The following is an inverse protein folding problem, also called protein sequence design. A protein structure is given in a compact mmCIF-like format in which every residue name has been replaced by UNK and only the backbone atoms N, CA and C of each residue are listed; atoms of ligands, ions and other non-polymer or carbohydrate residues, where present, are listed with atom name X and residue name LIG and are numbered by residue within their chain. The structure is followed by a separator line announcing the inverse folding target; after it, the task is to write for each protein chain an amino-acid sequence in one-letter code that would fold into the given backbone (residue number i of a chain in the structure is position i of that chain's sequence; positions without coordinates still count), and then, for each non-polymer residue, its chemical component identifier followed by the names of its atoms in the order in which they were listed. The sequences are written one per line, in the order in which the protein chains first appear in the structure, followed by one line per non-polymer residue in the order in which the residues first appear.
data_IF_883869260531
#
_entry.id   IF_883869260531
#
_cell.length_a   1.000
_cell.length_b   1.000
_cell.length_c   1.000
_cell.angle_alpha   90.00
_cell.angle_beta   90.00
_cell.angle_gamma   90.00
#
_symmetry.space_group_name_H-M   'P 1'
#
loop_
_entity.id
_entity.type
_entity.pdbx_description
1 polymer ?
#
# COMPACT_ATOMS: atom_id res chain seq x y z
N UNK A 1 -9.62 -2.04 2.21
CA UNK A 1 -8.78 -2.53 1.58
C UNK A 1 -7.27 -2.43 2.52
N UNK A 2 -5.88 -3.01 2.13
CA UNK A 2 -4.91 -3.45 2.45
C UNK A 2 -3.92 -3.13 1.35
N UNK A 3 -2.77 -1.88 1.96
CA UNK A 3 -1.96 -2.09 0.95
C UNK A 3 -0.45 -1.47 1.85
N UNK A 4 1.16 -1.83 1.29
CA UNK A 4 1.88 -2.32 2.28
C UNK A 4 3.08 -0.93 1.34
N UNK A 5 3.71 -0.73 2.53
CA UNK A 5 4.64 0.42 2.01
C UNK A 5 5.44 0.81 3.69
N UNK A 6 6.95 1.81 3.13
CA UNK A 6 7.64 2.18 4.25
C UNK A 6 7.10 3.38 4.84
N UNK A 7 6.68 3.12 6.45
CA UNK A 7 5.89 3.76 7.01
C UNK A 7 7.01 5.77 7.62
N UNK A 8 8.07 5.43 6.85
CA UNK A 8 8.78 6.81 7.23
C UNK A 8 8.99 6.90 5.82
N UNK A 9 8.62 6.58 4.85
CA UNK A 9 8.36 7.30 2.93
C UNK A 9 6.94 8.91 3.15
N UNK A 10 7.30 9.15 2.38
CA UNK A 10 6.20 10.81 2.18
C UNK A 10 4.50 10.16 2.66
N UNK A 11 4.25 9.12 1.87
CA UNK A 11 2.57 8.45 2.44
C UNK A 11 2.57 8.16 3.72
N UNK A 12 3.87 7.42 4.13
CA UNK A 12 3.64 6.73 5.54
C UNK A 12 3.17 7.94 6.61
N UNK A 13 4.30 8.87 6.79
CA UNK A 13 4.20 10.20 7.47
C UNK A 13 2.58 10.63 7.45
N UNK A 14 2.73 11.32 6.17
CA UNK A 14 0.75 11.83 5.87
C UNK A 14 0.00 10.75 6.25
N UNK A 15 0.00 9.88 6.25
CA UNK A 15 -1.06 8.80 6.95
C UNK A 15 -0.98 8.70 8.49
N UNK A 16 0.21 8.82 9.15
CA UNK A 16 -0.16 9.05 10.74
C UNK A 16 -0.50 10.30 11.11
N UNK A 17 0.13 11.35 10.47
CA UNK A 17 -0.32 12.56 10.76
C UNK A 17 -2.14 13.14 10.32
N UNK A 18 -2.89 12.63 9.08
CA UNK A 18 -4.12 12.68 8.95
C UNK A 18 -4.56 11.40 8.13
N UNK A 19 -5.11 10.10 9.28
CA UNK A 19 -5.20 9.15 8.46
C UNK A 19 -6.80 8.64 7.94
N UNK A 20 -6.53 9.73 6.96
CA UNK A 20 -7.66 9.59 5.98
C UNK A 20 -6.74 9.80 4.35
N UNK A 21 -7.60 8.42 3.47
CA UNK A 21 -7.25 7.90 2.01
C UNK A 21 -8.39 8.19 1.27
N UNK A 22 -7.74 8.42 -0.50
CA UNK A 22 -8.44 7.69 -1.09
C UNK A 22 -7.92 7.21 -1.76
N UNK A 23 -8.09 6.04 -2.96
CA UNK A 23 -8.09 4.91 -3.77
C UNK A 23 -8.64 4.87 -5.04
N UNK A 24 -8.05 5.40 -6.30
CA UNK A 24 -8.54 5.00 -7.76
C UNK A 24 -8.14 3.87 -8.12
N UNK A 25 -9.29 3.04 -8.58
CA UNK A 25 -8.72 1.96 -9.94
C UNK A 25 -9.44 2.53 -11.18
N UNK A 26 -8.63 2.89 -12.27
CA UNK A 26 -9.12 2.81 -13.23
C UNK A 26 -8.79 1.91 -14.22
N UNK A 27 -9.24 1.60 -15.07
CA UNK A 27 -9.49 0.91 -15.91
C UNK A 27 -9.60 1.45 -17.52
N UNK A 28 -8.82 2.00 -18.11
CA UNK A 28 -9.21 2.70 -19.53
C UNK A 28 -9.73 2.15 -20.32
N UNK A 29 -9.26 0.94 -20.77
CA UNK A 29 -9.99 -0.21 -22.00
C UNK A 29 -11.37 -0.50 -21.62
N UNK A 30 -11.57 -0.79 -20.10
CA UNK A 30 -13.23 -1.08 -19.92
C UNK A 30 -14.02 0.44 -19.59
N UNK A 31 -13.73 1.52 -19.90
CA UNK A 31 -14.40 2.91 -19.44
C UNK A 31 -14.89 2.58 -17.73
N UNK A 32 -13.82 2.41 -17.10
CA UNK A 32 -14.81 1.83 -15.92
C UNK A 32 -13.33 2.23 -14.64
N UNK A 33 -14.01 3.13 -13.47
CA UNK A 33 -13.51 3.51 -12.40
C UNK A 33 -13.91 3.28 -11.29
N UNK A 34 -13.23 2.79 -10.29
CA UNK A 34 -13.86 2.43 -9.31
C UNK A 34 -12.79 3.59 -7.76
N UNK A 35 -13.53 4.48 -6.83
CA UNK A 35 -12.96 5.31 -5.86
C UNK A 35 -13.17 4.44 -4.71
N UNK A 36 -12.54 4.52 -3.86
CA UNK A 36 -12.55 3.67 -2.28
C UNK A 36 -12.05 5.61 -1.41
N UNK A 37 -13.25 5.93 -0.23
CA UNK A 37 -12.35 6.91 0.68
C UNK A 37 -12.91 6.13 1.97
N UNK A 38 -11.50 6.42 2.87
CA UNK A 38 -12.08 5.96 4.48
C UNK A 38 -11.07 6.30 5.02
N UNK A 39 -10.85 5.97 6.18
CA UNK A 39 -10.01 6.05 7.29
C UNK A 39 -9.00 4.85 7.27
N UNK A 40 -8.10 5.39 7.66
CA UNK A 40 -6.46 4.36 7.52
C UNK A 40 -5.86 3.86 8.97
N UNK A 41 -5.86 3.03 8.99
CA UNK A 41 -5.18 2.30 10.80
C UNK A 41 -3.66 2.06 9.90
N UNK A 42 -2.56 1.42 10.84
CA UNK A 42 -1.96 0.80 10.71
C UNK A 42 -2.11 -0.68 10.76
N UNK A 43 -1.62 -1.92 9.95
CA UNK A 43 -1.96 -2.96 9.74
C UNK A 43 -1.44 -3.73 11.46
N UNK A 44 -2.34 -5.07 11.67
CA UNK A 44 -1.55 -5.92 12.49
C UNK A 44 -0.28 -6.18 12.04
N UNK A 45 0.66 -5.93 12.87
CA UNK A 45 2.06 -6.40 11.98
C UNK A 45 2.05 -7.95 12.28
N UNK A 46 1.77 -8.96 12.13
CA UNK A 46 1.43 -10.59 11.75
C UNK A 46 1.30 -10.34 10.52
N UNK A 47 0.13 -9.85 10.03
CA UNK A 47 -0.67 -9.65 8.61
C UNK A 47 0.59 -9.03 7.70
N UNK A 48 1.31 -7.84 8.28
CA UNK A 48 2.78 -7.35 7.64
C UNK A 48 4.05 -8.42 7.43
N UNK A 49 4.27 -9.06 8.29
CA UNK A 49 5.18 -10.26 8.60
C UNK A 49 4.82 -11.19 7.14
N UNK A 50 3.28 -12.09 7.91
CA UNK A 50 2.99 -12.70 6.71
C UNK A 50 2.70 -12.00 5.18
N UNK A 51 2.71 -10.97 4.59
CA UNK A 51 2.83 -10.43 3.52
C UNK A 51 4.08 -10.41 3.15
N UNK A 52 4.85 -9.73 4.17
CA UNK A 52 6.22 -9.54 3.84
C UNK A 52 7.00 -10.89 3.27
N UNK A 53 7.09 -12.16 4.10
CA UNK A 53 7.51 -13.56 4.11
C UNK A 53 7.28 -14.12 2.58
N UNK A 54 5.68 -13.54 2.14
CA UNK A 54 5.66 -14.04 0.17
C UNK A 54 6.41 -13.22 -0.46
N UNK A 55 6.97 -12.17 -0.54
CA UNK A 55 7.00 -11.23 -1.23
C UNK A 55 8.87 -12.02 -2.24
N UNK A 56 9.10 -11.58 -3.18
CA UNK A 56 10.25 -12.44 -3.64
C UNK A 56 11.64 -11.48 -3.15
N UNK A 57 12.72 -12.63 -2.68
CA UNK A 57 13.96 -12.19 -2.47
C UNK A 57 14.15 -11.14 -2.15
N UNK A 58 14.84 -10.76 -3.46
CA UNK A 58 15.01 -9.12 -4.11
C UNK A 58 13.91 -8.29 -3.46
N UNK A 59 13.22 -8.20 -3.30
CA UNK A 59 11.77 -7.49 -2.70
C UNK A 59 11.85 -7.24 -1.36
N UNK A 60 12.04 -8.02 -0.95
CA UNK A 60 12.37 -7.86 0.92
C UNK A 60 13.94 -7.47 1.07
N UNK A 61 14.54 -7.83 0.95
CA UNK A 61 16.18 -6.87 0.49
C UNK A 61 15.50 -5.65 0.24
N UNK A 62 15.16 -5.21 -1.15
CA UNK A 62 15.24 -3.53 -1.82
C UNK A 62 13.89 -2.68 -0.54
N UNK A 63 13.70 -3.17 0.43
CA UNK A 63 12.52 -2.67 1.67
C UNK A 63 13.51 -2.68 2.32
N UNK A 64 14.48 -3.56 2.80
CA UNK A 64 15.69 -2.82 3.88
C UNK A 64 16.35 -1.83 3.07
N UNK A 65 17.13 -1.91 1.70
CA UNK A 65 17.37 -0.84 1.77
C UNK A 65 17.11 0.43 1.02
N UNK A 66 15.63 0.80 0.82
CA UNK A 66 14.98 1.74 0.71
C UNK A 66 15.16 3.06 1.58
N UNK A 67 15.49 4.36 1.92
CA UNK A 67 14.76 4.82 2.55
C UNK A 67 13.84 5.71 1.92
N UNK A 68 13.01 4.98 1.24
CA UNK A 68 11.98 5.12 0.20
C UNK A 68 11.32 6.93 0.34
N UNK A 69 11.31 7.34 -0.47
CA UNK A 69 11.15 9.42 -0.58
C UNK A 69 12.28 10.16 -0.29
N UNK A 70 13.70 9.68 0.43
CA UNK A 70 14.68 10.44 0.51
C UNK A 70 15.44 11.01 -0.88
N UNK A 71 15.67 11.65 -0.99
CA UNK A 71 17.11 12.41 -1.50
C UNK A 71 18.21 11.42 -1.65
N UNK A 72 18.55 10.86 -2.99
CA UNK A 72 19.72 9.98 -3.07
C UNK A 72 20.76 10.54 -4.29
N UNK A 73 21.75 10.56 -4.08
CA UNK A 73 22.70 11.28 -5.25
C UNK A 73 23.06 10.59 -6.48
N UNK A 74 22.89 9.38 -6.43
CA UNK A 74 22.53 8.72 -7.58
C UNK A 74 22.40 7.86 -7.52
N UNK A 75 22.15 6.73 -9.16
CA UNK A 75 21.79 5.51 -8.96
C UNK A 75 22.66 4.34 -8.62
N UNK A 76 23.73 4.49 -8.83
CA UNK A 76 25.00 3.88 -8.15
C UNK A 76 24.57 3.97 -6.76
N UNK A 77 24.92 4.58 -6.16
CA UNK A 77 24.47 4.98 -4.72
C UNK A 77 23.29 4.02 -4.38
N UNK A 78 21.74 3.80 -4.43
CA UNK A 78 21.00 3.01 -4.34
C UNK A 78 21.43 1.32 -4.76
N UNK A 79 22.39 0.86 -5.56
CA UNK A 79 22.46 -0.33 -5.80
C UNK A 79 23.60 -0.52 -4.74
N UNK A 80 25.00 0.45 -4.46
CA UNK A 80 25.68 0.10 -3.62
C UNK A 80 25.39 -0.30 -2.33
N UNK A 81 24.04 -0.17 -1.84
CA UNK A 81 23.58 -0.10 -1.16
C UNK A 81 22.65 -1.36 -0.77
N UNK A 82 22.13 -1.42 -1.97
CA UNK A 82 20.56 -2.23 -2.20
C UNK A 82 21.95 -3.64 -2.05
N UNK A 83 23.09 -3.79 -2.76
CA UNK A 83 23.92 -5.24 -2.88
C UNK A 83 25.06 -4.98 -1.31
N UNK A 84 25.07 -4.05 -0.46
CA UNK A 84 25.83 -4.17 1.39
C UNK A 84 24.31 -4.95 1.69
N UNK A 85 23.64 -4.38 1.41
CA UNK A 85 22.40 -4.81 2.47
C UNK A 85 22.18 -6.72 1.93
N UNK A 86 22.30 -6.84 0.73
CA UNK A 86 22.04 -8.26 0.64
C UNK A 86 23.42 -9.34 0.69
N UNK A 87 24.24 -8.47 1.11
CA UNK A 87 25.31 -9.28 1.53
C UNK A 87 25.34 -9.46 3.32
N UNK A 88 24.54 -8.74 3.73
CA UNK A 88 24.77 -8.76 4.97
C UNK A 88 23.50 -9.95 5.03
N UNK A 89 22.49 -10.33 4.59
CA UNK A 89 21.53 -11.27 4.54
C UNK A 89 22.02 -12.38 3.45
N UNK A 90 23.90 -12.46 3.42
CA UNK A 90 23.69 -13.86 2.56
C UNK A 90 22.94 -13.80 1.04
N UNK A 91 22.67 -12.84 0.55
CA UNK A 91 21.87 -12.63 -1.16
C UNK A 91 22.94 -12.22 -1.67
N UNK A 92 22.74 -13.23 -3.26
CA UNK A 92 23.61 -12.57 -4.21
C UNK A 92 22.26 -11.85 -5.00
N UNK A 93 22.13 -10.85 -5.33
CA UNK A 93 21.83 -10.07 -6.24
C UNK A 93 22.56 -10.07 -7.81
N UNK A 94 21.80 -10.75 -9.26
CA UNK A 94 22.94 -10.43 -10.43
C UNK A 94 23.27 -8.79 -10.40
N UNK A 95 24.28 -8.96 -11.36
CA UNK A 95 24.67 -7.43 -11.49
C UNK A 95 24.04 -5.90 -11.94
N UNK A 96 22.80 -6.46 -12.11
CA UNK A 96 21.84 -5.14 -12.49
C UNK A 96 20.72 -4.45 -11.61
N UNK A 97 20.70 -5.46 -10.68
CA UNK A 97 19.48 -5.55 -9.34
C UNK A 97 17.98 -6.13 -9.73
N UNK A 98 18.59 -7.18 -11.12
CA UNK A 98 17.58 -7.42 -11.45
C UNK A 98 16.84 -8.96 -10.92
N UNK A 99 15.54 -9.17 -10.55
CA UNK A 99 14.99 -10.17 -9.93
C UNK A 99 15.73 -11.56 -10.28
N UNK A 100 15.68 -11.89 -12.05
CA UNK A 100 15.82 -12.77 -12.78
C UNK A 100 16.95 -14.23 -12.32
N UNK A 101 17.89 -13.57 -11.27
CA UNK A 101 18.74 -14.63 -11.10
C UNK A 101 19.21 -14.49 -9.55
N UNK A 102 18.41 -13.83 -8.72
CA UNK A 102 18.63 -13.84 -7.29
C UNK A 102 18.40 -15.23 -6.55
N UNK A 103 19.80 -15.65 -6.67
CA UNK A 103 19.88 -16.70 -5.01
C UNK A 103 20.22 -16.55 -3.72
N UNK A 104 19.99 -17.47 -3.34
CA UNK A 104 19.92 -17.37 -1.28
C UNK A 104 19.29 -18.71 -1.15
N UNK A 105 19.51 -19.51 -0.92
CA UNK A 105 19.00 -20.88 -0.31
C UNK A 105 19.32 -20.85 0.89
N UNK A 106 17.74 -20.43 1.50
CA UNK A 106 17.91 -20.52 3.31
C UNK A 106 17.84 -18.99 3.51
N UNK A 107 17.68 -17.90 2.79
CA UNK A 107 18.72 -16.50 3.49
C UNK A 107 16.90 -15.84 4.09
N UNK A 108 17.17 -15.73 5.66
CA UNK A 108 15.98 -15.50 6.19
C UNK A 108 16.62 -13.65 6.36
N UNK A 109 15.45 -12.98 5.32
CA UNK A 109 15.00 -11.97 5.57
C UNK A 109 13.89 -11.17 6.09
N UNK A 110 13.95 -10.45 7.68
CA UNK A 110 13.11 -10.38 8.46
C UNK A 110 12.60 -8.97 8.03
N UNK A 111 10.98 -9.07 7.85
CA UNK A 111 10.52 -7.21 7.75
C UNK A 111 10.71 -6.42 8.32
N UNK A 112 11.55 -5.34 7.87
CA UNK A 112 12.34 -3.89 8.70
C UNK A 112 10.86 -3.45 9.33
N UNK A 113 11.63 -2.97 10.40
CA UNK A 113 10.47 -2.49 11.53
C UNK A 113 9.50 -1.04 10.88
N UNK A 114 10.34 -0.34 9.85
CA UNK A 114 9.81 0.70 9.50
C UNK A 114 9.11 0.34 7.79
N UNK A 115 8.50 -0.91 8.06
CA UNK A 115 7.81 -1.34 6.72
C UNK A 115 6.68 -2.53 7.07
N UNK A 116 5.43 -1.91 6.61
CA UNK A 116 4.16 -2.97 6.66
C UNK A 116 3.29 -2.57 6.23
N UNK A 117 2.27 -2.68 6.72
CA UNK A 117 0.52 -2.55 5.92
C UNK A 117 0.31 -1.06 6.85
N UNK A 118 -0.71 -0.60 5.59
CA UNK A 118 -2.11 -0.16 6.15
C UNK A 118 -3.20 -0.59 5.91
N UNK A 119 -4.43 -0.45 6.36
CA UNK A 119 -5.50 -0.93 6.39
C UNK A 119 -6.36 0.37 6.23
N UNK A 120 -7.57 0.46 5.12
CA UNK A 120 -8.42 1.30 4.41
C UNK A 120 -9.57 0.80 5.47
N UNK A 121 -10.38 1.41 5.93
CA UNK A 121 -11.94 0.94 6.48
C UNK A 121 -12.65 1.93 5.45
N UNK A 122 -13.24 1.40 4.79
CA UNK A 122 -13.96 2.34 3.39
C UNK A 122 -15.36 2.94 4.00
N UNK A 123 -15.31 4.18 3.85
CA UNK A 123 -17.06 5.04 4.17
C UNK A 123 -17.73 4.91 2.96
N UNK A 124 -17.15 5.38 2.09
CA UNK A 124 -17.52 5.70 0.49
C UNK A 124 -16.78 4.76 -0.45
N UNK A 125 -17.89 4.64 -1.37
CA UNK A 125 -17.58 3.67 -2.33
C UNK A 125 -18.27 5.14 -3.63
N UNK A 126 -17.57 4.54 -5.18
CA UNK A 126 -18.03 5.26 -6.06
C UNK A 126 -17.63 4.33 -7.49
N UNK A 127 -18.74 4.00 -7.92
CA UNK A 127 -18.48 3.16 -9.19
C UNK A 127 -18.91 4.43 -10.59
N UNK A 128 -18.10 3.90 -11.28
CA UNK A 128 -18.42 4.81 -12.68
C UNK A 128 -18.22 3.91 -13.71
N UNK A 129 -18.53 4.67 -14.78
CA UNK A 129 -18.85 3.18 -15.87
C UNK A 129 -18.96 4.42 -17.14
N UNK A 130 -18.33 4.85 -18.16
CA UNK A 130 -18.46 5.29 -19.11
C UNK A 130 -19.68 5.42 -20.12
N UNK A 131 -20.31 6.28 -20.45
CA UNK A 131 -21.66 6.73 -21.12
C UNK A 131 -21.18 7.35 -22.48
N UNK A 132 -22.00 6.83 -23.25
CA UNK A 132 -22.24 8.02 -24.64
C UNK A 132 -22.94 8.95 -24.64
N UNK A 133 -21.95 10.33 -25.23
CA UNK A 133 -22.19 11.61 -24.55
C UNK A 133 -22.21 12.20 -23.62
N UNK A 134 -21.12 11.86 -23.20
CA UNK A 134 -20.38 11.85 -21.45
C UNK A 134 -21.52 12.05 -20.85
N UNK A 135 -22.67 11.27 -20.92
CA UNK A 135 -23.58 10.94 -19.87
C UNK A 135 -23.33 9.48 -19.02
N UNK A 136 -22.31 10.05 -18.51
CA UNK A 136 -21.93 8.69 -17.38
C UNK A 136 -22.61 8.13 -16.38
N UNK A 137 -22.53 6.67 -16.02
CA UNK A 137 -23.05 6.22 -15.38
C UNK A 137 -22.50 6.78 -13.69
N UNK A 138 -22.83 6.97 -12.86
CA UNK A 138 -21.94 7.25 -11.38
C UNK A 138 -22.95 6.58 -10.41
N UNK A 139 -22.33 5.91 -9.66
CA UNK A 139 -23.19 5.12 -8.21
C UNK A 139 -22.52 5.60 -7.03
N UNK A 140 -22.70 6.13 -5.71
CA UNK A 140 -22.08 6.13 -5.08
C UNK A 140 -22.35 5.39 -3.47
N UNK A 141 -22.06 5.21 -2.57
CA UNK A 141 -22.29 4.35 -1.53
C UNK A 141 -21.46 4.98 -0.74
N UNK A 142 -22.10 5.09 0.29
CA UNK A 142 -21.87 5.47 1.99
C UNK A 142 -22.27 5.28 2.86
N UNK A 143 -20.95 4.81 3.98
CA UNK A 143 -21.83 4.53 5.66
C UNK A 143 -21.57 5.36 6.85
N UNK A 144 -21.50 5.12 7.87
CA UNK A 144 -20.74 5.79 8.90
C UNK A 144 -19.76 4.81 9.47
N UNK A 145 -18.93 5.20 10.14
CA UNK A 145 -17.74 4.22 10.62
C UNK A 145 -17.81 4.71 12.35
N UNK A 146 -17.26 3.88 13.37
CA UNK A 146 -17.00 4.39 14.52
C UNK A 146 -15.96 3.36 15.07
N UNK A 147 -14.22 4.49 15.88
CA UNK A 147 -13.35 3.70 16.60
C UNK A 147 -13.85 2.85 16.82
N UNK A 148 -12.70 1.76 17.13
CA UNK A 148 -13.01 0.42 17.77
C UNK A 148 -11.36 0.40 18.33
N UNK A 149 -11.50 0.36 19.64
CA UNK A 149 -10.31 0.25 21.00
C UNK A 149 -10.59 1.72 21.08
N UNK A 150 -9.23 2.13 21.94
CA UNK A 150 -9.11 3.96 22.35
C UNK A 150 -8.29 4.51 20.88
N UNK A 151 -9.22 5.62 20.55
CA UNK A 151 -9.05 6.57 19.72
C UNK A 151 -9.07 5.90 18.15
N UNK A 152 -9.32 4.56 17.94
CA UNK A 152 -9.57 3.48 16.87
C UNK A 152 -8.09 2.82 16.57
N UNK A 153 -7.69 2.35 17.66
CA UNK A 153 -6.71 2.01 17.47
C UNK A 153 -6.48 0.78 16.89
N UNK A 154 -7.56 -0.09 17.32
CA UNK A 154 -7.96 -1.34 17.04
C UNK A 154 -8.50 -1.41 15.41
N UNK A 155 -9.21 -0.65 14.80
CA UNK A 155 -9.78 -0.15 13.82
C UNK A 155 -10.57 0.58 13.63
N UNK A 156 -11.97 0.77 12.65
CA UNK A 156 -13.33 1.23 12.79
C UNK A 156 -14.05 0.02 12.36
N UNK A 157 -15.63 -0.35 12.70
CA UNK A 157 -16.78 -0.73 12.70
C UNK A 157 -17.82 0.23 11.63
N UNK A 158 -18.72 -0.17 11.13
CA UNK A 158 -19.72 0.17 10.47
C UNK A 158 -20.86 0.51 11.40
N UNK A 159 -21.15 1.49 11.25
CA UNK A 159 -22.50 1.86 12.11
C UNK A 159 -23.84 2.48 11.76
N UNK A 160 -23.35 2.00 10.62
CA UNK A 160 -24.70 2.30 9.70
C UNK A 160 -24.92 1.08 8.25
N UNK A 161 -26.15 0.74 8.13
CA UNK A 161 -25.99 0.28 6.69
C UNK A 161 -25.23 1.15 5.11
N UNK A 162 -25.30 0.63 4.11
CA UNK A 162 -25.09 1.00 3.13
C UNK A 162 -26.33 2.28 2.85
N UNK A 163 -25.77 3.33 2.23
CA UNK A 163 -26.92 4.45 1.48
C UNK A 163 -26.11 4.30 0.51
N UNK A 164 -27.20 4.25 -0.83
CA UNK A 164 -26.67 4.28 -2.02
C UNK A 164 -27.29 5.18 -2.62
N UNK A 165 -27.01 6.14 -4.15
CA UNK A 165 -26.84 7.28 -4.94
C UNK A 165 -26.88 7.38 -6.20
N UNK A 166 -27.60 7.61 -6.91
CA UNK A 166 -26.93 7.88 -8.12
C UNK A 166 -26.41 9.02 -8.32
N UNK A 167 -25.74 9.88 -8.45
CA UNK A 167 -25.22 10.76 -9.47
C UNK A 167 -24.38 11.44 -10.81
N UNK A 168 -24.73 12.65 -10.94
CA UNK A 168 -24.44 13.00 -12.00
C UNK A 168 -22.91 12.88 -12.70
N UNK A 169 -22.67 12.65 -13.88
CA UNK A 169 -21.24 12.62 -14.69
C UNK A 169 -20.82 13.86 -14.21
#
# INVERSE_FOLDING_TARGET
LVFFTNYMGRKGRSLFANPKAAVCFHWDVLDRQVRFEGLVTQSPSGESDAYFAGRPLVSRVSAWASDQSRPVASRQVMLDKLNAVAASFEVNLDTDGDARGTSGVGAKVPRPPHWGGFRLWIRRVELWVGGVGRLHDRAEWNRTLAPTGVDGAEGYRSTSEWVSNRVQP
#
